data_IF_654247331694
#
_entry.id   IF_654247331694
#
_cell.length_a   1.000
_cell.length_b   1.000
_cell.length_c   1.000
_cell.angle_alpha   90.00
_cell.angle_beta   90.00
_cell.angle_gamma   90.00
#
_symmetry.space_group_name_H-M   'P 1'
#
loop_
_entity.id
_entity.type
_entity.pdbx_description
1 polymer ?
#
# COMPACT_ATOMS: atom_id res chain seq x y z
N UNK A 1 -5.34 0.87 -0.32
CA UNK A 1 -6.00 0.34 1.01
C UNK A 1 -6.49 -0.96 0.46
N UNK A 2 -5.84 -2.16 1.64
CA UNK A 2 -5.99 -3.19 1.30
C UNK A 2 -7.31 -4.10 1.63
N UNK A 3 -7.89 -4.65 0.58
CA UNK A 3 -9.05 -4.94 0.60
C UNK A 3 -10.53 -3.77 0.85
N UNK A 4 -10.12 -2.45 0.23
CA UNK A 4 -10.74 -1.71 0.09
C UNK A 4 -11.95 -1.44 -1.00
N UNK A 5 -12.88 -2.01 -1.08
CA UNK A 5 -13.67 -2.09 -2.37
C UNK A 5 -14.89 -1.10 -1.58
N UNK A 6 -15.81 -0.56 -3.08
CA UNK A 6 -16.62 0.83 -2.73
C UNK A 6 -17.40 0.92 -1.49
N UNK A 7 -17.75 -0.40 -1.26
CA UNK A 7 -18.62 -0.25 0.35
C UNK A 7 -17.86 0.23 1.41
N UNK A 8 -16.78 -0.26 1.74
CA UNK A 8 -15.82 0.19 2.66
C UNK A 8 -15.79 1.48 2.68
N UNK A 9 -15.25 2.31 1.79
CA UNK A 9 -15.10 3.85 1.36
C UNK A 9 -16.32 4.24 1.66
N UNK A 10 -17.76 3.85 0.89
CA UNK A 10 -19.18 4.57 0.98
C UNK A 10 -18.79 4.42 2.70
N UNK A 11 -18.95 3.51 3.25
CA UNK A 11 -19.16 3.31 5.00
C UNK A 11 -18.34 4.44 5.81
N UNK A 12 -17.30 4.48 5.24
CA UNK A 12 -16.27 5.51 5.80
C UNK A 12 -16.69 7.07 5.84
N UNK A 13 -16.79 7.45 4.72
CA UNK A 13 -17.68 8.21 4.19
C UNK A 13 -18.85 8.73 4.89
N UNK A 14 -19.25 8.18 5.18
CA UNK A 14 -20.80 7.90 5.77
C UNK A 14 -20.87 8.36 7.34
N UNK A 15 -19.69 7.46 7.26
CA UNK A 15 -19.58 7.51 9.64
C UNK A 15 -18.63 9.07 9.26
N UNK A 16 -18.07 9.84 8.75
CA UNK A 16 -17.44 10.82 8.59
C UNK A 16 -18.14 12.03 8.28
N UNK A 17 -19.51 12.30 7.78
CA UNK A 17 -20.39 13.12 7.77
C UNK A 17 -20.89 13.57 5.98
N UNK A 18 -20.03 12.29 5.56
CA UNK A 18 -20.05 12.36 3.85
C UNK A 18 -19.17 13.25 3.75
N UNK A 19 -17.75 13.21 4.22
CA UNK A 19 -16.72 13.93 3.54
C UNK A 19 -15.36 12.88 3.68
N UNK A 20 -15.25 12.52 2.75
CA UNK A 20 -13.68 12.19 2.62
C UNK A 20 -12.63 12.80 1.55
N UNK A 21 -11.83 12.80 1.73
CA UNK A 21 -10.14 13.28 0.45
C UNK A 21 -10.20 12.17 -0.61
N UNK A 22 -10.68 10.92 -0.84
CA UNK A 22 -10.52 10.16 -1.66
C UNK A 22 -11.56 10.60 -1.97
N UNK A 23 -12.69 10.86 -1.94
CA UNK A 23 -14.07 11.21 -2.49
C UNK A 23 -13.79 12.74 -3.46
N UNK A 24 -13.14 13.19 -3.30
CA UNK A 24 -12.73 14.68 -3.78
C UNK A 24 -12.13 14.26 -5.21
N UNK A 25 -11.71 12.78 -5.66
CA UNK A 25 -10.81 13.05 -6.38
C UNK A 25 -11.42 12.63 -7.58
N UNK A 26 -11.28 13.21 -9.02
CA UNK A 26 -12.29 13.06 -9.88
C UNK A 26 -12.15 12.07 -11.23
N UNK A 27 -10.83 11.99 -11.38
CA UNK A 27 -10.66 10.57 -12.38
C UNK A 27 -10.87 9.14 -11.55
N UNK A 28 -12.27 8.39 -11.84
CA UNK A 28 -11.97 7.09 -11.46
C UNK A 28 -12.66 6.22 -12.53
N UNK A 29 -12.08 5.13 -11.67
CA UNK A 29 -12.29 3.92 -12.76
C UNK A 29 -12.84 2.58 -11.72
N UNK A 30 -12.67 1.40 -12.42
CA UNK A 30 -12.89 0.12 -11.66
C UNK A 30 -11.41 -0.56 -12.22
N UNK A 31 -11.13 -1.40 -10.99
CA UNK A 31 -10.15 -2.68 -11.13
C UNK A 31 -10.58 -4.13 -11.41
N UNK A 32 -10.51 -4.81 -12.39
CA UNK A 32 -10.07 -6.33 -12.30
C UNK A 32 -9.20 -6.87 -11.57
N UNK A 33 -9.17 -7.68 -10.29
CA UNK A 33 -8.34 -8.01 -9.73
C UNK A 33 -8.06 -9.32 -10.04
N UNK A 34 -8.73 -10.16 -10.46
CA UNK A 34 -8.63 -12.24 -10.01
C UNK A 34 -6.86 -12.34 -10.62
N UNK A 35 -6.40 -13.12 -10.34
CA UNK A 35 -5.47 -13.97 -10.01
C UNK A 35 -5.07 -14.96 -11.61
N UNK A 36 -3.87 -15.31 -11.59
CA UNK A 36 -3.71 -16.12 -12.36
C UNK A 36 -4.31 -17.39 -12.42
N UNK A 37 -4.36 -17.87 -11.41
CA UNK A 37 -4.91 -19.22 -11.04
C UNK A 37 -6.24 -19.26 -9.98
N UNK A 38 -6.96 -18.06 -10.10
CA UNK A 38 -8.32 -18.11 -9.17
C UNK A 38 -8.95 -16.82 -9.38
N UNK A 39 -9.68 -17.02 -9.36
CA UNK A 39 -11.03 -16.54 -9.72
C UNK A 39 -11.34 -14.85 -8.37
N UNK A 40 -10.93 -15.65 -7.54
CA UNK A 40 -10.85 -14.70 -6.04
C UNK A 40 -9.31 -14.34 -5.88
N UNK A 41 -8.73 -13.29 -5.84
CA UNK A 41 -7.08 -13.00 -5.78
C UNK A 41 -6.72 -12.69 -4.27
N UNK A 42 -5.63 -13.12 -4.14
CA UNK A 42 -5.05 -12.57 -2.22
C UNK A 42 -4.01 -10.96 -2.83
N UNK A 43 -3.82 -10.71 -1.84
CA UNK A 43 -3.17 -9.57 -1.67
C UNK A 43 -1.67 -10.18 -2.44
N UNK A 44 -1.24 -10.79 -2.46
CA UNK A 44 0.60 -11.64 -3.12
C UNK A 44 0.09 -11.41 -4.17
N UNK A 45 -0.71 -11.82 -5.02
CA UNK A 45 -1.03 -11.88 -6.54
C UNK A 45 -1.35 -10.41 -7.24
N UNK A 46 -2.15 -9.91 -6.66
CA UNK A 46 -2.31 -8.80 -6.90
C UNK A 46 -1.54 -7.69 -6.59
N UNK A 47 -1.28 -7.70 -5.23
CA UNK A 47 0.36 -6.75 -5.26
C UNK A 47 1.20 -6.82 -6.30
N UNK A 48 1.65 -8.39 -6.50
CA UNK A 48 2.39 -8.39 -7.90
C UNK A 48 2.08 -7.99 -9.26
N UNK A 49 0.50 -8.15 -9.72
CA UNK A 49 0.14 -7.40 -10.98
C UNK A 49 0.54 -6.25 -10.79
N UNK A 50 0.22 -5.26 -9.72
CA UNK A 50 0.39 -4.18 -9.59
C UNK A 50 1.93 -4.11 -9.23
N UNK A 51 2.96 -4.40 -8.69
CA UNK A 51 4.20 -4.34 -9.13
C UNK A 51 5.35 -4.87 -10.45
N UNK A 52 4.33 -5.32 -11.01
CA UNK A 52 5.58 -5.96 -12.10
C UNK A 52 4.44 -5.97 -13.17
N UNK A 53 3.31 -5.93 -13.45
CA UNK A 53 2.38 -5.41 -14.68
C UNK A 53 2.09 -7.35 -15.00
N UNK A 54 2.03 -8.27 -14.54
CA UNK A 54 1.71 -9.83 -14.72
C UNK A 54 1.17 -10.30 -14.16
N UNK A 55 0.24 -11.09 -13.93
CA UNK A 55 -0.48 -12.00 -13.49
C UNK A 55 0.43 -13.21 -13.38
N UNK A 56 -0.04 -13.84 -11.37
CA UNK A 56 0.58 -14.70 -10.68
C UNK A 56 -0.29 -15.47 -10.48
N UNK A 57 0.08 -16.69 -9.39
CA UNK A 57 -0.83 -17.56 -8.68
C UNK A 57 -0.91 -16.73 -7.68
N UNK A 58 -2.09 -17.26 -6.75
CA UNK A 58 -2.19 -16.43 -5.28
C UNK A 58 -0.92 -16.96 -4.68
N UNK A 59 -0.51 -15.92 -3.41
CA UNK A 59 0.31 -16.47 -2.74
C UNK A 59 2.02 -15.98 -3.11
N UNK A 60 2.00 -16.10 -4.35
CA UNK A 60 3.30 -15.43 -4.80
C UNK A 60 3.64 -14.02 -5.12
N UNK A 61 4.65 -14.14 -4.99
CA UNK A 61 5.69 -12.63 -4.69
C UNK A 61 6.52 -12.42 -6.04
N UNK A 62 6.05 -11.33 -6.69
CA UNK A 62 7.22 -11.20 -7.89
C UNK A 62 8.02 -11.74 -8.77
N UNK A 63 7.32 -12.90 -9.08
CA UNK A 63 7.48 -13.97 -10.03
C UNK A 63 6.03 -14.53 -10.69
N UNK A 64 6.15 -15.33 -11.96
CA UNK A 64 5.57 -15.31 -12.60
C UNK A 64 4.62 -16.99 -11.96
N UNK A 65 3.40 -17.46 -12.78
CA UNK A 65 2.68 -18.35 -12.83
C UNK A 65 3.64 -19.79 -12.99
N UNK A 66 5.05 -19.66 -13.40
CA UNK A 66 5.84 -20.91 -13.48
C UNK A 66 6.84 -20.81 -12.27
N UNK A 67 6.94 -19.61 -12.13
CA UNK A 67 8.28 -19.22 -10.92
C UNK A 67 9.35 -18.27 -11.28
N UNK A 68 9.43 -17.86 -12.46
CA UNK A 68 10.08 -17.07 -13.21
C UNK A 68 10.19 -15.39 -12.37
N UNK A 69 11.42 -15.02 -12.46
CA UNK A 69 11.55 -13.57 -11.61
C UNK A 69 10.54 -12.60 -12.79
N UNK A 70 10.40 -11.52 -11.99
CA UNK A 70 9.14 -10.41 -12.45
C UNK A 70 9.86 -9.32 -11.85
N UNK A 71 10.82 -8.46 -12.75
CA UNK A 71 10.91 -6.83 -12.39
C UNK A 71 10.32 -6.34 -11.94
N UNK A 72 10.18 -5.81 -10.44
CA UNK A 72 9.64 -5.00 -10.11
C UNK A 72 9.89 -3.52 -10.21
N UNK A 73 8.39 -2.74 -10.08
CA UNK A 73 8.10 -0.89 -10.19
C UNK A 73 9.41 -0.63 -9.24
N UNK A 74 10.02 -0.91 -8.09
CA UNK A 74 10.94 -0.35 -7.51
C UNK A 74 12.42 -0.90 -7.94
N UNK A 75 12.52 -1.60 -8.89
CA UNK A 75 13.95 -2.56 -9.47
C UNK A 75 13.81 -1.60 -10.77
N UNK A 76 12.73 -1.49 -11.46
CA UNK A 76 12.69 -0.90 -13.00
C UNK A 76 13.01 0.94 -12.61
N UNK A 77 12.44 1.37 -11.46
CA UNK A 77 12.43 2.82 -11.70
C UNK A 77 13.62 3.14 -10.59
N UNK A 78 14.30 2.43 -9.51
CA UNK A 78 15.71 2.75 -9.15
C UNK A 78 16.62 2.93 -10.19
N UNK A 79 16.80 1.63 -11.36
CA UNK A 79 17.86 1.32 -12.59
C UNK A 79 17.28 2.83 -13.27
N UNK A 80 16.30 3.30 -13.45
CA UNK A 80 16.17 4.55 -14.08
C UNK A 80 16.88 5.79 -13.48
N UNK A 81 16.97 5.70 -12.13
CA UNK A 81 17.42 6.77 -11.42
C UNK A 81 16.14 7.53 -10.46
N UNK A 82 14.72 7.24 -10.63
CA UNK A 82 13.78 7.50 -9.58
C UNK A 82 14.28 6.86 -7.96
N UNK A 83 13.73 8.10 -7.32
CA UNK A 83 13.80 7.26 -5.77
C UNK A 83 12.72 6.57 -5.67
N UNK A 84 12.77 5.41 -4.97
CA UNK A 84 11.89 4.68 -4.82
C UNK A 84 11.35 4.25 -3.26
N UNK A 85 10.42 4.27 -2.47
CA UNK A 85 9.93 3.73 -1.50
C UNK A 85 8.44 3.50 -1.37
N UNK A 86 8.73 2.33 0.30
CA UNK A 86 7.38 1.59 0.27
C UNK A 86 6.89 1.77 1.84
N UNK A 87 5.93 2.12 2.18
CA UNK A 87 5.63 2.75 3.32
C UNK A 87 4.08 1.33 3.65
N UNK A 88 3.84 0.88 5.14
CA UNK A 88 2.91 0.12 5.79
C UNK A 88 2.24 0.40 7.01
N UNK A 89 0.97 0.07 7.02
CA UNK A 89 0.67 -0.61 8.45
C UNK A 89 0.59 -1.25 8.53
N UNK A 90 0.80 -2.73 7.41
CA UNK A 90 1.32 -3.99 7.83
C UNK A 90 2.80 -4.10 8.26
N UNK A 91 3.31 -5.56 8.73
CA UNK A 91 4.53 -5.51 8.84
C UNK A 91 5.55 -5.46 7.38
N UNK A 92 6.51 -5.10 7.43
CA UNK A 92 7.27 -4.98 5.91
C UNK A 92 7.81 -6.23 4.88
N UNK A 93 7.33 -7.18 5.67
CA UNK A 93 7.19 -8.99 5.08
C UNK A 93 5.80 -9.11 4.71
N UNK A 94 4.66 -8.37 4.92
CA UNK A 94 3.45 -8.45 4.39
C UNK A 94 3.06 -8.42 2.59
N UNK A 95 2.18 -9.17 2.50
CA UNK A 95 2.26 -9.41 0.83
C UNK A 95 2.27 -7.79 -0.17
N UNK A 96 1.51 -7.17 0.05
CA UNK A 96 1.62 -5.81 -1.06
C UNK A 96 3.13 -5.47 -0.75
N UNK A 97 3.47 -4.63 0.32
CA UNK A 97 5.25 -4.36 0.62
C UNK A 97 5.65 -4.84 -0.42
N UNK A 98 5.59 -6.26 0.13
CA UNK A 98 6.96 -7.76 -0.16
C UNK A 98 6.75 -7.84 -1.81
N UNK A 99 5.56 -7.61 -2.23
CA UNK A 99 5.38 -7.54 -4.15
C UNK A 99 6.53 -6.41 -4.71
N UNK A 100 6.81 -5.38 -4.17
CA UNK A 100 7.24 -4.40 -4.72
C UNK A 100 8.75 -4.41 -4.26
N UNK A 101 9.27 -5.46 -3.80
CA UNK A 101 10.65 -5.45 -3.48
C UNK A 101 11.22 -7.03 -3.63
N UNK A 102 10.50 -7.88 -3.41
CA UNK A 102 10.72 -9.52 -3.75
C UNK A 102 10.64 -10.25 -4.50
N UNK A 103 10.84 -11.17 -4.64
CA UNK A 103 10.95 -12.28 -5.70
C UNK A 103 10.80 -14.20 -4.91
N UNK A 104 9.66 -14.39 -4.17
CA UNK A 104 9.21 -15.43 -3.38
C UNK A 104 7.95 -16.56 -4.37
N UNK A 105 8.19 -17.73 -4.04
CA UNK A 105 7.25 -18.53 -4.48
C UNK A 105 5.57 -18.24 -4.11
N UNK A 106 6.19 -18.15 -2.43
CA UNK A 106 5.20 -18.16 -1.17
C UNK A 106 5.36 -17.14 -0.40
N UNK A 107 4.06 -15.87 -0.18
CA UNK A 107 4.01 -14.79 0.77
C UNK A 107 3.84 -15.58 2.48
N UNK A 108 4.44 -16.72 2.57
CA UNK A 108 4.99 -17.03 4.24
C UNK A 108 5.91 -17.70 3.74
N UNK A 109 7.45 -17.37 3.31
CA UNK A 109 8.46 -17.50 2.96
C UNK A 109 9.21 -15.80 3.57
N UNK A 110 8.92 -15.61 5.13
CA UNK A 110 9.03 -14.66 5.68
C UNK A 110 10.13 -14.30 5.83
N UNK A 111 11.40 -15.25 6.07
CA UNK A 111 12.72 -15.35 6.57
C UNK A 111 13.42 -14.74 4.92
N UNK A 112 13.12 -15.56 3.89
CA UNK A 112 13.56 -15.10 2.28
C UNK A 112 13.07 -13.38 2.10
N UNK A 113 11.92 -13.67 2.10
CA UNK A 113 11.42 -12.23 2.27
C UNK A 113 12.03 -10.86 2.40
N UNK A 114 12.23 -10.97 3.77
CA UNK A 114 12.84 -10.03 5.00
C UNK A 114 14.83 -10.13 4.51
N UNK A 115 15.15 -11.31 4.11
CA UNK A 115 16.99 -11.44 2.90
C UNK A 115 16.42 -10.63 1.71
N UNK A 116 15.42 -10.14 1.23
CA UNK A 116 15.32 -9.45 -0.16
C UNK A 116 15.21 -8.01 0.23
N UNK A 117 14.55 -7.54 1.67
CA UNK A 117 14.63 -6.25 1.95
C UNK A 117 16.13 -5.62 2.00
N UNK A 118 16.66 -6.47 2.41
CA UNK A 118 18.33 -6.24 2.71
C UNK A 118 19.00 -5.53 1.69
N UNK A 119 18.58 -6.00 0.41
CA UNK A 119 18.74 -6.04 -1.07
C UNK A 119 18.31 -5.16 -1.83
N UNK A 120 16.98 -4.70 -1.20
CA UNK A 120 16.08 -3.92 -2.12
C UNK A 120 16.72 -2.90 -2.91
N UNK A 121 16.20 -1.89 -3.47
CA UNK A 121 16.92 -0.56 -4.16
C UNK A 121 15.97 0.28 -4.01
N UNK A 122 14.89 0.07 -2.62
CA UNK A 122 14.16 1.53 -2.43
C UNK A 122 15.53 2.41 -1.38
N UNK A 123 15.16 3.27 -0.91
CA UNK A 123 15.58 4.61 -0.63
C UNK A 123 14.87 4.62 0.73
N UNK A 124 13.49 4.43 0.79
CA UNK A 124 12.68 4.52 1.82
C UNK A 124 11.59 3.01 2.14
N UNK A 125 11.82 2.48 3.50
CA UNK A 125 11.04 1.77 3.61
C UNK A 125 10.50 1.85 5.25
N UNK A 126 9.31 1.79 5.38
CA UNK A 126 8.44 1.67 6.50
C UNK A 126 7.23 0.70 6.83
N UNK A 127 7.27 0.11 7.80
CA UNK A 127 6.54 -1.25 8.05
C UNK A 127 6.67 -1.28 9.66
N UNK A 128 5.90 -2.25 10.17
CA UNK A 128 6.03 -2.53 12.06
C UNK A 128 6.62 -4.19 11.83
N UNK A 129 6.54 -4.80 12.97
CA UNK A 129 7.23 -5.64 13.62
C UNK A 129 8.78 -6.24 13.56
N UNK A 130 8.90 -5.02 14.75
CA UNK A 130 10.41 -5.50 15.15
C UNK A 130 10.77 -6.65 15.84
N UNK A 131 9.79 -7.29 16.63
CA UNK A 131 9.42 -8.85 17.33
C UNK A 131 10.18 -9.81 16.50
N UNK A 132 9.39 -9.74 14.94
CA UNK A 132 9.39 -10.32 13.84
C UNK A 132 10.95 -10.62 13.34
N UNK A 133 12.00 -9.04 13.61
CA UNK A 133 13.11 -9.29 13.17
C UNK A 133 13.72 -9.86 13.94
N UNK A 134 14.01 -9.53 15.61
CA UNK A 134 14.83 -10.14 16.54
C UNK A 134 14.29 -11.37 16.48
N UNK A 135 13.52 -12.00 16.37
CA UNK A 135 13.16 -13.47 16.45
C UNK A 135 13.95 -13.78 15.40
N UNK A 136 14.07 -13.56 14.20
CA UNK A 136 14.62 -14.15 12.71
C UNK A 136 16.40 -14.34 13.03
N UNK A 137 16.77 -12.95 13.75
CA UNK A 137 18.13 -12.83 14.30
C UNK A 137 18.76 -11.12 14.57
N UNK A 138 19.46 -10.68 15.16
CA UNK A 138 19.88 -9.10 15.58
C UNK A 138 20.42 -8.83 14.38
N UNK A 139 21.42 -9.62 13.83
CA UNK A 139 22.00 -9.66 12.40
C UNK A 139 21.22 -9.02 11.50
N UNK A 140 20.00 -8.61 11.04
CA UNK A 140 19.61 -8.06 10.19
C UNK A 140 19.32 -6.73 10.32
N UNK A 141 19.25 -5.93 11.71
CA UNK A 141 18.92 -4.46 11.58
C UNK A 141 20.49 -4.31 11.39
N UNK A 142 21.69 -5.49 11.43
CA UNK A 142 22.79 -4.58 11.09
C UNK A 142 23.77 -4.82 9.67
N UNK A 143 22.70 -6.06 9.27
CA UNK A 143 22.88 -5.69 7.67
C UNK A 143 21.76 -4.81 7.30
N UNK A 144 20.85 -4.39 7.39
CA UNK A 144 20.71 -2.93 7.03
C UNK A 144 21.22 -1.63 7.04
N UNK A 145 21.61 -1.73 7.98
CA UNK A 145 22.90 -0.56 8.48
C UNK A 145 24.32 -0.92 7.21
N UNK A 146 24.80 -1.61 7.28
CA UNK A 146 26.32 -2.49 6.27
C UNK A 146 25.77 -2.15 4.88
N UNK A 147 23.69 -1.91 4.62
CA UNK A 147 23.67 -1.34 3.35
C UNK A 147 23.41 0.22 3.11
N UNK A 148 23.75 0.80 4.22
CA UNK A 148 23.36 2.48 4.47
C UNK A 148 21.90 2.94 4.80
N UNK A 149 21.46 1.75 5.34
CA UNK A 149 19.93 1.86 6.13
C UNK A 149 20.27 3.22 7.36
N UNK A 150 19.88 4.64 7.56
CA UNK A 150 19.41 4.75 9.03
C UNK A 150 17.98 3.58 9.56
N UNK A 151 18.46 2.85 10.57
CA UNK A 151 17.61 1.87 11.14
C UNK A 151 16.85 2.97 12.19
N UNK A 152 15.68 3.24 12.56
CA UNK A 152 14.97 3.48 13.58
C UNK A 152 13.94 2.45 13.70
N UNK A 153 13.31 2.69 14.98
CA UNK A 153 11.91 2.15 15.69
C UNK A 153 10.94 2.68 15.55
N UNK A 154 10.97 4.04 15.85
CA UNK A 154 9.68 5.21 16.18
C UNK A 154 10.03 6.15 14.92
N UNK A 155 8.73 6.56 14.35
CA UNK A 155 8.31 7.90 13.19
C UNK A 155 8.68 8.82 14.16
N UNK A 156 8.89 8.94 15.23
CA UNK A 156 9.09 9.83 16.09
C UNK A 156 10.47 10.36 15.67
N UNK A 157 10.94 9.61 15.41
CA UNK A 157 12.63 9.88 15.07
C UNK A 157 13.06 10.64 13.89
N UNK A 158 12.06 10.87 12.69
CA UNK A 158 12.34 10.45 11.12
C UNK A 158 12.92 11.66 10.95
N UNK A 159 12.51 12.98 11.52
CA UNK A 159 13.11 14.34 11.38
C UNK A 159 14.50 14.41 11.95
N UNK A 160 14.70 13.62 12.97
CA UNK A 160 16.31 13.49 13.27
C UNK A 160 17.30 12.28 12.89
N UNK A 161 17.01 11.76 11.59
CA UNK A 161 17.58 10.67 11.18
C UNK A 161 18.06 11.52 9.76
N UNK A 162 19.47 11.40 9.75
CA UNK A 162 20.30 12.04 8.72
C UNK A 162 20.85 10.61 7.84
N UNK A 163 20.38 10.13 6.89
CA UNK A 163 21.09 9.19 5.86
C UNK A 163 20.32 8.78 4.81
N UNK A 164 21.31 8.58 3.54
CA UNK A 164 20.75 8.24 2.64
C UNK A 164 19.76 7.58 2.23
N UNK A 165 19.78 6.43 3.08
CA UNK A 165 18.98 5.49 3.08
C UNK A 165 18.09 5.11 4.37
N UNK A 166 16.48 5.08 4.62
CA UNK A 166 16.38 4.96 5.90
C UNK A 166 14.91 3.84 5.88
N UNK A 167 15.31 2.95 7.04
CA UNK A 167 14.52 2.16 7.37
C UNK A 167 13.73 2.10 8.55
N UNK A 168 12.43 2.66 9.17
CA UNK A 168 11.27 2.30 9.89
C UNK A 168 10.86 0.87 10.16
N UNK A 169 11.79 0.47 10.79
CA UNK A 169 10.62 -1.13 11.80
C UNK A 169 10.06 -0.68 12.81
N UNK A 170 8.93 -0.39 12.98
CA UNK A 170 8.16 0.44 13.72
C UNK A 170 8.14 -1.30 14.80
N UNK A 171 7.69 -0.48 16.47
CA UNK A 171 6.95 -1.60 17.07
C UNK A 171 5.80 -2.32 16.72
N UNK A 172 5.80 -3.13 16.92
CA UNK A 172 4.66 -4.31 16.85
C UNK A 172 2.80 -3.40 17.33
N UNK A 173 2.99 -2.41 17.99
CA UNK A 173 1.83 -1.76 18.12
C UNK A 173 1.49 -1.19 16.64
N UNK A 174 2.54 -1.01 15.79
CA UNK A 174 2.11 0.48 15.01
C UNK A 174 1.71 -0.70 13.59
N UNK A 175 1.27 -1.80 13.77
CA UNK A 175 1.23 -3.06 12.98
C UNK A 175 -0.71 -3.36 13.80
N UNK A 176 -0.89 -2.89 14.92
CA UNK A 176 -2.19 -2.71 15.14
C UNK A 176 -3.38 -2.35 14.60
N UNK A 177 -4.46 -2.51 14.88
CA UNK A 177 -5.57 -1.62 14.23
C UNK A 177 -5.37 -0.26 15.50
N UNK A 178 -6.28 0.51 14.61
CA UNK A 178 -6.72 1.99 15.50
C UNK A 178 -7.24 1.81 16.63
N UNK A 179 -8.29 1.07 16.69
CA UNK A 179 -8.90 0.66 18.00
C UNK A 179 -8.45 -0.18 19.26
N UNK A 180 -6.97 -1.01 18.53
CA UNK A 180 -6.75 -1.51 19.46
C UNK A 180 -5.18 -0.60 19.90
N UNK A 181 -5.05 1.01 19.48
CA UNK A 181 -3.92 1.48 19.95
C UNK A 181 -2.82 2.20 19.03
N UNK A 182 -2.75 1.76 17.82
CA UNK A 182 -2.07 2.49 17.03
C UNK A 182 -2.57 3.39 16.68
N UNK A 183 -0.90 4.51 17.16
CA UNK A 183 -1.05 5.79 16.37
C UNK A 183 -1.40 6.51 15.61
N UNK A 184 -3.00 6.95 15.48
CA UNK A 184 -3.18 7.47 13.86
C UNK A 184 -2.51 8.59 13.33
N UNK A 185 -1.41 9.21 14.22
CA UNK A 185 -0.52 9.77 13.09
C UNK A 185 0.61 9.40 12.22
N UNK A 186 0.86 7.67 12.47
CA UNK A 186 1.85 6.76 11.90
C UNK A 186 1.91 7.15 10.43
N UNK A 187 0.91 6.44 10.23
CA UNK A 187 0.99 6.98 8.53
C UNK A 187 0.81 7.64 7.39
N UNK A 188 -0.01 8.92 8.27
CA UNK A 188 -0.26 10.05 8.07
C UNK A 188 1.56 10.71 8.22
N UNK A 189 2.12 10.73 9.21
CA UNK A 189 3.20 11.00 9.48
C UNK A 189 4.83 10.67 8.61
N UNK A 190 4.38 9.26 8.26
CA UNK A 190 5.27 8.90 7.76
C UNK A 190 4.91 9.11 6.10
N UNK A 191 4.24 8.86 5.65
CA UNK A 191 3.98 9.53 4.23
C UNK A 191 4.37 10.62 4.15
N UNK A 192 3.73 11.73 4.76
CA UNK A 192 4.54 13.32 4.74
C UNK A 192 5.86 13.10 4.61
N UNK A 193 6.38 12.43 5.60
CA UNK A 193 8.02 12.35 5.49
C UNK A 193 8.50 11.50 4.12
N UNK A 194 8.20 10.59 4.12
CA UNK A 194 8.48 10.34 2.75
C UNK A 194 8.49 10.36 1.69
N UNK A 195 7.34 11.55 1.06
CA UNK A 195 7.42 12.41 0.03
C UNK A 195 8.00 13.30 0.28
N UNK A 196 8.50 13.94 0.97
CA UNK A 196 9.30 15.34 1.34
C UNK A 196 10.81 14.67 0.53
N UNK A 197 11.21 13.30 1.71
CA UNK A 197 12.71 12.68 1.62
C UNK A 197 13.03 12.16 0.09
N UNK A 198 12.02 11.59 -0.62
CA UNK A 198 12.10 11.04 -1.93
C UNK A 198 12.34 11.53 -3.02
N UNK A 199 11.50 13.20 -2.92
CA UNK A 199 11.71 14.34 -3.60
C UNK A 199 12.83 14.80 -3.54
N UNK A 200 13.51 15.20 -2.52
CA UNK A 200 15.05 15.79 -2.78
C UNK A 200 16.25 14.48 -2.72
N UNK A 201 15.84 12.92 -3.11
CA UNK A 201 17.11 12.23 -3.57
C UNK A 201 16.85 12.12 -4.68
N UNK A 202 16.31 12.92 -5.93
CA UNK A 202 16.19 12.36 -7.58
C UNK A 202 15.48 13.40 -8.07
N UNK A 203 16.46 14.24 -8.95
CA UNK A 203 15.88 15.15 -9.34
C UNK A 203 15.17 14.75 -11.20
N UNK A 204 15.04 13.19 -10.62
CA UNK A 204 14.13 12.70 -11.46
C UNK A 204 12.66 12.54 -11.53
N UNK A 205 12.22 12.36 -10.29
CA UNK A 205 11.29 12.19 -9.47
C UNK A 205 11.13 11.15 -8.47
N UNK A 206 10.67 10.38 -8.18
CA UNK A 206 10.24 9.56 -7.12
C UNK A 206 8.87 8.36 -7.45
N UNK A 207 8.62 7.03 -6.79
CA UNK A 207 7.43 6.40 -6.92
C UNK A 207 7.62 6.47 -5.20
N UNK A 208 6.28 6.35 -4.32
CA UNK A 208 6.18 5.75 -3.44
C UNK A 208 4.78 5.00 -3.43
N UNK A 209 5.06 3.45 -2.78
CA UNK A 209 3.69 2.55 -2.44
C UNK A 209 3.43 2.96 -0.84
N UNK A 210 2.18 3.41 -0.75
CA UNK A 210 1.76 3.83 0.91
C UNK A 210 0.56 2.79 1.02
N UNK A 211 0.64 1.86 2.00
CA UNK A 211 -0.72 0.88 2.51
C UNK A 211 -1.42 1.36 3.72
N UNK A 212 -2.60 1.33 3.53
CA UNK A 212 -3.60 1.21 4.56
C UNK A 212 -3.52 -0.52 4.65
N UNK A 213 -3.37 -1.43 5.44
CA UNK A 213 -3.40 -2.32 5.40
C UNK A 213 -4.23 -3.24 5.86
N UNK A 214 -5.08 -2.83 7.24
CA UNK A 214 -5.99 -2.74 8.36
C UNK A 214 -7.36 -2.72 7.77
N UNK A 215 -7.77 -2.48 7.16
CA UNK A 215 -9.03 -2.20 6.27
C UNK A 215 -9.15 -3.68 5.88
N UNK A 216 -8.81 -4.05 5.36
CA UNK A 216 -9.17 -5.81 4.92
C UNK A 216 -9.23 -6.46 6.01
N UNK A 217 -8.38 -6.27 7.23
CA UNK A 217 -8.45 -7.53 8.42
C UNK A 217 -9.56 -6.94 9.40
N UNK A 218 -10.28 -5.88 9.05
CA UNK A 218 -10.88 -4.98 9.85
C UNK A 218 -12.36 -6.29 8.99
N UNK A 219 -12.40 -6.54 7.94
CA UNK A 219 -13.46 -6.85 6.75
C UNK A 219 -13.13 -7.89 7.10
N UNK A 220 -12.45 -9.16 7.16
CA UNK A 220 -11.70 -10.20 7.34
C UNK A 220 -12.55 -10.93 8.83
N UNK A 221 -12.80 -9.71 9.89
CA UNK A 221 -13.12 -9.63 10.96
C UNK A 221 -14.76 -9.62 11.22
N UNK A 222 -15.69 -9.16 10.09
CA UNK A 222 -16.39 -8.26 10.05
C UNK A 222 -17.10 -7.51 10.85
N UNK A 223 -15.85 -6.80 11.06
CA UNK A 223 -16.01 -5.41 12.07
C UNK A 223 -15.87 -4.40 11.03
N UNK A 224 -17.22 -3.65 11.20
CA UNK A 224 -17.42 -2.37 10.56
C UNK A 224 -16.91 -1.30 10.92
N UNK A 225 -16.89 -1.27 12.33
CA UNK A 225 -16.04 0.03 13.26
C UNK A 225 -14.17 -0.03 12.99
N UNK A 226 -14.00 -0.97 12.84
CA UNK A 226 -12.62 -1.48 12.40
C UNK A 226 -12.49 -0.87 10.91
N UNK A 227 -13.39 -1.38 9.89
CA UNK A 227 -13.08 -0.81 8.29
C UNK A 227 -12.97 0.66 8.65
N UNK A 228 -14.07 1.26 9.46
CA UNK A 228 -14.25 2.58 8.83
C UNK A 228 -13.31 3.75 9.66
N UNK A 229 -12.61 3.27 10.88
CA UNK A 229 -11.52 3.80 11.60
C UNK A 229 -9.95 3.83 10.85
N UNK A 230 -9.86 2.28 9.97
CA UNK A 230 -8.66 2.20 9.35
C UNK A 230 -9.18 3.17 7.87
N UNK A 231 -10.00 2.95 7.19
CA UNK A 231 -10.06 3.56 5.86
C UNK A 231 -10.28 5.06 6.47
N UNK A 232 -10.33 5.60 7.55
CA UNK A 232 -10.20 6.84 7.98
C UNK A 232 -8.38 7.28 8.03
N UNK A 233 -8.27 6.50 8.54
CA UNK A 233 -7.12 6.73 8.85
C UNK A 233 -5.89 6.81 7.29
N UNK A 234 -6.29 5.72 6.94
CA UNK A 234 -5.22 5.63 5.47
C UNK A 234 -6.04 7.23 4.39
N UNK A 235 -7.36 7.78 4.60
CA UNK A 235 -7.74 8.21 4.10
C UNK A 235 -6.85 10.10 4.41
N UNK A 236 -6.58 10.06 5.65
CA UNK A 236 -5.45 11.11 6.02
C UNK A 236 -4.02 10.84 5.19
N UNK A 237 -3.34 9.79 5.28
CA UNK A 237 -2.49 9.63 4.51
C UNK A 237 -2.18 10.30 2.76
N UNK A 238 -3.65 10.02 2.60
CA UNK A 238 -4.13 10.54 1.42
C UNK A 238 -4.42 11.67 1.15
N UNK A 239 -4.65 12.33 2.33
CA UNK A 239 -4.67 13.67 1.97
C UNK A 239 -3.16 14.38 2.32
N UNK A 240 -1.70 14.22 2.87
CA UNK A 240 -0.94 14.51 2.24
C UNK A 240 -0.09 13.98 1.36
N UNK A 241 -0.67 13.31 0.60
CA UNK A 241 -0.55 12.84 -1.16
C UNK A 241 -0.89 13.72 -2.10
N UNK A 242 -2.08 13.95 -1.39
CA UNK A 242 -3.00 15.23 -2.38
C UNK A 242 -1.84 17.03 -2.31
N UNK A 243 -2.37 16.96 -1.20
CA UNK A 243 -1.49 18.15 -1.01
C UNK A 243 -0.06 18.61 -1.15
N UNK A 244 0.71 17.76 -1.15
CA UNK A 244 1.92 17.55 -1.57
C UNK A 244 2.04 17.99 -3.31
N UNK A 245 0.69 16.82 -3.97
CA UNK A 245 0.37 17.10 -5.29
C UNK A 245 0.68 18.46 -5.31
N UNK A 246 -1.02 19.04 -4.80
CA UNK A 246 -1.34 20.42 -5.13
C UNK A 246 0.03 21.75 -4.86
N UNK A 247 1.20 21.28 -4.02
CA UNK A 247 2.24 22.06 -3.79
C UNK A 247 2.84 21.93 -5.10
N UNK A 248 3.24 20.83 -5.99
CA UNK A 248 4.77 20.78 -6.57
C UNK A 248 3.83 20.54 -8.53
N UNK A 249 2.41 20.24 -8.22
CA UNK A 249 1.65 20.25 -9.83
C UNK A 249 2.11 19.00 -10.57
N UNK A 250 3.17 18.46 -10.07
CA UNK A 250 3.94 17.27 -11.10
C UNK A 250 3.85 15.91 -10.54
N UNK A 251 2.98 15.32 -9.28
CA UNK A 251 2.95 14.02 -8.76
C UNK A 251 1.28 13.89 -9.04
N UNK A 252 1.38 12.77 -9.99
CA UNK A 252 0.30 12.03 -10.29
C UNK A 252 -0.13 11.35 -8.69
N UNK A 253 -0.94 11.15 -8.13
CA UNK A 253 -1.96 10.24 -7.05
C UNK A 253 -2.75 9.36 -7.26
N UNK A 254 -2.84 7.92 -7.15
CA UNK A 254 -3.88 6.52 -7.35
C UNK A 254 -3.66 6.44 -6.18
N UNK A 255 -5.11 6.24 -6.03
CA UNK A 255 -5.62 5.64 -4.64
C UNK A 255 -6.25 4.46 -5.36
N UNK A 256 -6.20 2.72 -4.93
CA UNK A 256 -7.13 1.49 -5.04
C UNK A 256 -6.68 0.69 -3.77
N UNK A 257 -7.48 -0.39 -4.03
CA UNK A 257 -7.71 -1.42 -3.76
C UNK A 257 -6.72 -3.12 -4.69
N UNK A 258 -6.15 -3.92 -3.67
CA UNK A 258 -5.89 -4.77 -4.27
C UNK A 258 -7.18 -5.86 -4.50
N UNK A 259 -8.00 -5.93 -4.11
CA UNK A 259 -9.43 -6.89 -3.75
C UNK A 259 -10.19 -5.93 -3.19
N UNK A 260 -11.63 -6.88 -2.91
CA UNK A 260 -12.80 -6.14 -1.96
C UNK A 260 -12.84 -7.89 -0.91
N UNK A 261 -12.99 -7.36 0.52
CA UNK A 261 -12.95 -8.05 1.20
C UNK A 261 -14.50 -8.02 2.10
N UNK A 262 -15.01 -9.12 2.30
CA UNK A 262 -15.95 -9.42 3.43
C UNK A 262 -17.01 -9.53 2.47
N UNK A 263 -17.19 -8.87 1.58
CA UNK A 263 -18.49 -8.60 0.69
C UNK A 263 -19.46 -7.71 1.59
N UNK A 264 -19.52 -6.98 1.50
CA UNK A 264 -19.79 -5.51 2.75
C UNK A 264 -20.75 -5.28 1.57
N UNK A 265 -22.04 -4.86 2.70
CA UNK A 265 -23.52 -4.91 2.40
C UNK A 265 -23.85 -3.98 3.26
N UNK A 266 -24.19 -2.45 2.89
CA UNK A 266 -24.47 -1.76 3.65
C UNK A 266 -26.15 -1.68 4.19
N UNK A 267 -26.49 -1.16 5.22
CA UNK A 267 -27.48 -1.03 5.75
C UNK A 267 -28.26 0.45 6.18
N UNK A 268 -29.15 0.59 6.76
CA UNK A 268 -29.75 1.88 7.18
C UNK A 268 -28.59 2.46 8.06
N UNK A 269 -28.47 4.05 8.00
CA UNK A 269 -27.84 4.36 8.49
C UNK A 269 -28.35 6.56 8.92
N UNK A 270 -27.27 6.85 9.24
CA UNK A 270 -27.59 8.02 9.73
C UNK A 270 -26.10 8.86 9.21
N UNK A 271 -26.35 10.02 8.09
CA UNK A 271 -25.00 10.25 7.90
C UNK A 271 -24.40 11.46 8.75
N UNK A 272 -26.10 12.11 9.10
CA UNK A 272 -25.42 13.02 9.73
C UNK A 272 -24.87 13.15 11.31
N UNK A 273 -25.04 11.86 12.09
CA UNK A 273 -25.18 11.34 13.53
C UNK A 273 -23.92 10.34 12.83
N UNK A 274 -23.30 9.91 11.75
CA UNK A 274 -22.12 9.22 11.74
C UNK A 274 -22.53 7.38 11.73
N UNK A 275 -23.85 7.43 11.91
CA UNK A 275 -24.15 5.96 12.51
C UNK A 275 -23.77 5.37 10.79
N UNK A 276 -23.54 4.13 10.64
CA UNK A 276 -23.55 3.16 9.78
C UNK A 276 -23.60 2.15 10.21
N UNK A 277 -24.59 0.97 8.95
CA UNK A 277 -24.57 -0.14 9.48
C UNK A 277 -24.32 -1.03 8.30
N UNK A 278 -24.10 -2.70 8.06
CA UNK A 278 -23.91 -3.51 7.20
C UNK A 278 -23.49 -4.63 7.88
N UNK A 279 -23.41 -6.00 7.00
CA UNK A 279 -23.21 -7.10 7.17
C UNK A 279 -22.03 -7.30 6.19
N UNK A 280 -21.20 -8.09 6.78
CA UNK A 280 -20.47 -9.06 5.56
C UNK A 280 -21.02 -10.30 5.54
N UNK A 281 -20.95 -10.66 4.03
CA UNK A 281 -21.68 -11.99 2.78
C UNK A 281 -20.68 -13.14 3.28
N UNK A 282 -19.27 -12.67 3.42
CA UNK A 282 -18.06 -13.55 3.76
C UNK A 282 -16.89 -13.44 4.68
N UNK A 283 -16.21 -14.36 5.22
CA UNK A 283 -15.10 -13.94 5.57
C UNK A 283 -13.79 -14.19 5.26
N UNK A 284 -13.88 -13.93 3.44
CA UNK A 284 -12.94 -14.01 2.90
C UNK A 284 -13.12 -12.95 1.96
N UNK A 285 -11.96 -12.98 0.54
CA UNK A 285 -11.98 -11.78 -0.41
C UNK A 285 -13.24 -12.20 -1.40
N UNK A 286 -13.82 -10.82 -2.06
CA UNK A 286 -14.61 -11.44 -2.88
C UNK A 286 -14.27 -10.47 -4.38
N UNK A 287 -14.75 -10.90 -5.34
CA UNK A 287 -14.00 -11.12 -6.79
C UNK A 287 -14.96 -9.64 -7.46
N UNK A 288 -15.37 -8.63 -6.70
CA UNK A 288 -15.93 -7.61 -7.20
C UNK A 288 -15.21 -6.43 -7.86
N UNK A 289 -15.16 -5.78 -8.55
CA UNK A 289 -14.25 -4.40 -8.62
C UNK A 289 -14.27 -3.76 -7.96
N UNK A 290 -12.86 -3.37 -7.50
CA UNK A 290 -12.37 -2.36 -6.90
C UNK A 290 -12.74 -1.02 -7.32
N UNK A 291 -12.40 0.31 -7.04
CA UNK A 291 -12.53 1.53 -6.96
C UNK A 291 -11.19 1.64 -7.45
N UNK A 292 -10.45 2.41 -8.46
CA UNK A 292 -9.41 3.21 -8.38
C UNK A 292 -10.07 4.89 -8.90
N UNK A 293 -8.97 5.64 -7.87
CA UNK A 293 -9.66 6.84 -7.65
C UNK A 293 -8.11 7.60 -8.21
N UNK A 294 -7.45 8.88 -9.16
CA UNK A 294 -6.27 9.35 -9.53
C UNK A 294 -6.51 10.85 -9.59
N UNK A 295 -5.44 11.41 -9.55
CA UNK A 295 -5.20 12.68 -9.26
C UNK A 295 -3.76 13.46 -9.91
N UNK A 296 -3.89 14.29 -10.57
CA UNK A 296 -2.94 15.29 -11.17
C UNK A 296 -2.72 14.80 -12.32
N UNK A 297 -1.22 14.98 -12.92
CA UNK A 297 -1.04 15.05 -14.08
C UNK A 297 -1.40 13.14 -14.65
N UNK A 298 -1.60 13.12 -16.05
CA UNK A 298 -2.34 11.46 -16.27
C UNK A 298 -3.46 10.67 -15.33
N UNK A 299 -4.33 11.61 -14.36
CA UNK A 299 -5.42 10.93 -13.91
C UNK A 299 -6.02 10.07 -14.61
N UNK A 300 -6.60 10.78 -15.75
CA UNK A 300 -7.50 10.43 -16.93
C UNK A 300 -7.45 8.89 -17.90
N UNK A 301 -6.10 8.76 -17.45
CA UNK A 301 -5.58 7.54 -18.09
C UNK A 301 -6.45 6.23 -17.12
N UNK A 302 -6.49 6.50 -15.63
CA UNK A 302 -6.89 5.54 -15.12
C UNK A 302 -8.62 5.26 -14.79
N UNK A 303 -9.45 6.14 -15.97
CA UNK A 303 -10.96 5.94 -16.31
C UNK A 303 -10.88 4.61 -16.67
N UNK A 304 -12.29 4.23 -16.52
CA UNK A 304 -12.73 3.14 -17.41
C UNK A 304 -12.84 1.86 -16.66
N UNK A 305 -12.67 0.75 -16.93
CA UNK A 305 -12.76 -0.84 -16.27
C UNK A 305 -11.61 -1.01 -16.88
N UNK A 306 -10.24 -1.67 -16.27
CA UNK A 306 -9.22 -1.83 -16.34
C UNK A 306 -8.87 -3.21 -15.59
N UNK A 307 -7.94 -3.70 -16.27
CA UNK A 307 -6.75 -5.01 -15.39
C UNK A 307 -6.13 -4.48 -14.56
N UNK A 308 -5.88 -4.91 -13.23
CA UNK A 308 -5.11 -4.82 -12.36
C UNK A 308 -3.43 -4.92 -12.89
N UNK A 309 -3.31 -5.33 -13.95
CA UNK A 309 -1.73 -5.58 -14.81
C UNK A 309 -1.58 -3.96 -15.37
N UNK A 310 -2.99 -3.53 -16.01
CA UNK A 310 -2.55 -2.26 -16.63
C UNK A 310 -2.13 -1.64 -15.78
N UNK A 311 -2.57 -1.17 -14.59
CA UNK A 311 -2.31 -0.34 -13.41
C UNK A 311 -0.45 0.05 -13.71
N UNK A 312 0.42 -0.75 -13.15
CA UNK A 312 1.83 -1.11 -13.51
C UNK A 312 2.12 -0.20 -14.90
N UNK A 313 1.75 -0.94 -16.45
CA UNK A 313 1.95 0.04 -17.51
C UNK A 313 1.63 1.74 -17.84
N UNK A 314 -0.03 2.18 -17.53
CA UNK A 314 -0.13 3.02 -16.95
C UNK A 314 0.69 4.15 -16.12
N UNK A 315 1.51 3.85 -14.82
CA UNK A 315 1.92 4.24 -14.25
C UNK A 315 3.47 4.41 -15.41
N UNK A 316 3.92 3.26 -15.64
CA UNK A 316 5.41 3.61 -16.67
C UNK A 316 5.37 4.64 -17.64
N UNK A 317 4.15 4.53 -18.19
CA UNK A 317 3.42 5.52 -19.29
C UNK A 317 3.78 6.98 -19.01
N UNK A 318 2.81 7.14 -17.72
CA UNK A 318 2.96 8.80 -17.27
C UNK A 318 4.40 9.00 -16.81
N UNK A 319 5.57 8.14 -16.64
CA UNK A 319 6.81 8.69 -16.27
C UNK A 319 7.79 8.56 -17.69
N UNK A 320 7.34 8.25 -18.55
CA UNK A 320 7.90 8.02 -19.95
C UNK A 320 8.87 6.88 -19.59
N UNK A 321 8.95 6.01 -18.97
CA UNK A 321 10.05 4.98 -18.87
C UNK A 321 9.24 3.95 -19.90
N UNK A 322 10.20 3.68 -20.56
CA UNK A 322 10.24 2.18 -20.90
C UNK A 322 10.89 0.54 -20.02
N UNK A 323 10.03 -0.27 -20.19
CA UNK A 323 10.47 -1.60 -19.30
C UNK A 323 11.84 -2.09 -20.05
#
# INVERSE_FOLDING_TARGET
>A
GDGMGLAHMTTALHANGGDLTIARMRHIGLVKTQSQNRYITDSAASGTAYATGHKTNNGSLGVDSEGNVLSNMTEILSSKGYATGIVTTDKISGATPAAFYTHQPRRSMTREILSDLIRTKALFVAGSSVSLFENIGVEYFDSLRHRGFGVIHDFRELPRVSADKIALIACDRDAEWVQNGRDTAYLRSVTDFALSFLAEKSKKGFFLLVEGAEIDHGAHAGNIEGVVRETLDFDKAVAEALQFADENGETLVIVLADHETGGLALGEGNISEGVVSGHFATGGHSPVLVPVYAYGPHAQDFCGVIDNTEVFSRILSALKVKR
#
